data_IF_037482462646
#
_entry.id   IF_037482462646
#
_cell.length_a   1.000
_cell.length_b   1.000
_cell.length_c   1.000
_cell.angle_alpha   90.00
_cell.angle_beta   90.00
_cell.angle_gamma   90.00
#
_symmetry.space_group_name_H-M   'P 1'
#
loop_
_entity.id
_entity.type
_entity.pdbx_description
1 polymer ?
#
# COMPACT_ATOMS: atom_id res chain seq x y z
N UNK A 1 -0.13 22.01 6.41
CA UNK A 1 0.72 20.79 6.70
C UNK A 1 0.31 19.50 7.56
N UNK A 2 -0.29 18.39 7.02
CA UNK A 2 -0.63 17.15 8.02
C UNK A 2 0.74 16.95 9.17
N UNK A 3 -0.02 16.47 10.38
CA UNK A 3 0.68 16.17 11.13
C UNK A 3 1.65 14.96 11.44
N UNK A 4 0.71 14.13 10.14
CA UNK A 4 1.59 12.81 9.62
C UNK A 4 2.65 13.08 8.82
N UNK A 5 2.76 14.51 8.15
CA UNK A 5 4.06 14.87 7.39
C UNK A 5 5.09 15.44 8.68
N UNK A 6 4.66 15.94 9.63
CA UNK A 6 5.76 16.51 10.72
C UNK A 6 6.52 15.50 11.34
N UNK A 7 5.94 14.16 11.66
CA UNK A 7 6.63 12.92 11.85
C UNK A 7 8.35 12.81 11.22
N UNK A 8 9.40 12.61 12.14
CA UNK A 8 10.64 12.16 11.80
C UNK A 8 11.04 10.63 10.88
N UNK A 9 11.60 10.54 10.21
CA UNK A 9 11.80 9.26 9.40
C UNK A 9 12.40 8.16 10.37
N UNK A 10 12.93 8.68 11.11
CA UNK A 10 13.35 7.68 11.84
C UNK A 10 11.92 7.02 12.90
N UNK A 11 10.99 7.63 13.34
CA UNK A 11 10.11 7.26 14.42
C UNK A 11 9.00 6.49 13.52
N UNK A 12 8.81 7.43 12.20
CA UNK A 12 8.06 7.05 11.22
C UNK A 12 8.44 4.92 10.39
N UNK A 13 9.66 4.84 10.20
CA UNK A 13 10.53 3.50 9.97
C UNK A 13 10.30 2.61 11.03
N UNK A 14 10.58 3.12 12.56
CA UNK A 14 10.23 2.33 13.15
C UNK A 14 8.83 2.10 13.37
N UNK A 15 7.60 2.67 13.02
CA UNK A 15 6.16 2.07 13.03
C UNK A 15 5.65 1.65 12.21
N UNK A 16 6.36 1.51 10.48
CA UNK A 16 6.31 1.04 9.43
C UNK A 16 7.39 -0.76 9.73
N UNK A 17 8.07 -0.36 10.60
CA UNK A 17 8.65 -1.93 10.92
C UNK A 17 8.27 -2.84 11.81
N UNK A 18 7.47 -2.31 12.85
CA UNK A 18 6.51 -2.36 13.78
C UNK A 18 5.37 -3.39 13.36
N UNK A 19 4.98 -2.56 12.43
CA UNK A 19 3.26 -3.12 11.27
C UNK A 19 4.12 -4.07 10.66
N UNK A 20 4.85 -4.31 10.10
CA UNK A 20 5.19 -5.52 9.05
C UNK A 20 6.11 -6.62 9.86
N UNK A 21 6.32 -6.58 10.94
CA UNK A 21 6.86 -7.46 12.06
C UNK A 21 5.35 -8.11 12.51
N UNK A 22 4.45 -7.33 12.93
CA UNK A 22 3.22 -8.18 13.54
C UNK A 22 2.49 -8.58 12.31
N UNK A 23 2.42 -7.77 11.22
CA UNK A 23 1.77 -8.36 10.21
C UNK A 23 1.68 -9.94 9.97
N UNK A 24 3.79 -10.10 10.37
CA UNK A 24 4.24 -11.76 9.89
C UNK A 24 3.89 -12.61 11.10
N UNK A 25 3.57 -12.19 12.09
CA UNK A 25 3.18 -13.08 13.50
C UNK A 25 1.61 -13.46 13.37
N UNK A 26 0.60 -12.39 12.22
CA UNK A 26 -0.61 -12.57 12.42
C UNK A 26 -0.59 -13.60 10.90
N UNK A 27 -0.26 -14.90 10.76
CA UNK A 27 -0.25 -15.53 9.38
C UNK A 27 -2.19 -15.78 9.66
N UNK A 28 -2.82 -16.17 10.71
CA UNK A 28 -3.69 -16.21 10.14
C UNK A 28 -4.57 -15.08 9.75
N UNK A 29 -4.46 -13.77 9.86
CA UNK A 29 -4.85 -12.64 8.93
C UNK A 29 -4.71 -12.61 7.31
N UNK A 30 -5.34 -13.54 6.45
CA UNK A 30 -5.30 -13.11 5.19
C UNK A 30 -5.15 -11.76 4.35
N UNK A 31 -5.30 -11.66 3.57
CA UNK A 31 -4.51 -10.73 2.69
C UNK A 31 -6.28 -10.02 2.27
N UNK A 32 -6.94 -11.02 1.86
CA UNK A 32 -8.29 -10.67 1.30
C UNK A 32 -9.48 -10.78 2.57
N UNK A 33 -8.99 -10.72 3.36
CA UNK A 33 -9.74 -10.14 4.61
C UNK A 33 -9.04 -8.64 5.33
N UNK A 34 -8.26 -8.04 4.70
CA UNK A 34 -7.30 -7.03 4.93
C UNK A 34 -7.95 -6.00 3.67
N UNK A 35 -7.85 -6.64 2.54
CA UNK A 35 -8.43 -5.95 1.71
C UNK A 35 -9.65 -5.52 1.66
N UNK A 36 -10.92 -6.51 2.29
CA UNK A 36 -12.44 -6.18 2.25
C UNK A 36 -12.77 -5.44 3.69
N UNK A 37 -11.50 -5.46 4.63
CA UNK A 37 -11.97 -4.52 5.73
C UNK A 37 -11.23 -3.00 5.51
N UNK A 38 -10.06 -3.11 5.27
CA UNK A 38 -9.14 -1.89 5.11
C UNK A 38 -8.74 -1.16 3.93
N UNK A 39 -8.98 -1.96 2.83
CA UNK A 39 -9.08 -1.54 1.29
C UNK A 39 -7.01 -1.79 1.13
N UNK A 40 -6.33 -2.14 2.11
CA UNK A 40 -4.71 -2.09 1.87
C UNK A 40 -4.56 -3.91 2.35
N UNK A 41 -3.50 -4.49 1.85
CA UNK A 41 -2.74 -5.87 2.63
C UNK A 41 -1.47 -5.71 2.32
N UNK A 42 -0.46 -7.01 3.03
CA UNK A 42 0.52 -7.16 2.69
C UNK A 42 1.21 -6.70 1.31
N UNK A 43 0.79 -7.10 0.54
CA UNK A 43 0.89 -6.26 -0.72
C UNK A 43 0.95 -5.51 -1.71
N UNK A 44 -0.43 -4.53 -0.54
CA UNK A 44 0.07 -2.99 -0.87
C UNK A 44 1.26 -2.29 -0.25
N UNK A 45 1.88 -2.96 1.28
CA UNK A 45 2.89 -2.60 1.67
C UNK A 45 4.27 -2.89 0.98
N UNK A 46 4.44 -3.73 0.09
CA UNK A 46 5.75 -4.15 -0.97
C UNK A 46 5.21 -3.24 -1.99
N UNK A 47 4.11 -2.61 -2.49
CA UNK A 47 4.14 -1.90 -3.65
C UNK A 47 4.45 -0.09 -3.41
N UNK A 48 3.92 0.00 -2.18
CA UNK A 48 4.60 1.53 -1.34
C UNK A 48 6.42 1.43 -1.34
N UNK A 49 6.68 0.10 -0.70
CA UNK A 49 8.14 0.18 -1.03
C UNK A 49 8.75 0.27 -2.06
N UNK A 50 8.46 -0.27 -3.33
CA UNK A 50 8.75 0.14 -4.77
C UNK A 50 8.37 1.60 -5.58
N UNK A 51 7.03 2.04 -5.05
CA UNK A 51 6.55 3.59 -5.49
C UNK A 51 7.24 4.75 -4.37
N UNK A 52 8.09 4.05 -2.88
CA UNK A 52 8.82 4.98 -2.59
C UNK A 52 10.36 4.97 -2.50
N UNK A 53 10.81 3.67 -3.27
CA UNK A 53 11.93 3.26 -4.09
C UNK A 53 11.70 2.52 -5.18
N UNK A 54 11.84 2.82 -6.83
CA UNK A 54 12.23 2.20 -7.76
C UNK A 54 12.87 1.28 -7.89
N UNK A 55 14.07 1.41 -7.39
CA UNK A 55 15.15 0.45 -7.64
C UNK A 55 15.15 -0.60 -6.90
N UNK A 56 14.68 -0.91 -5.97
CA UNK A 56 13.56 -2.04 -5.47
C UNK A 56 12.71 -3.08 -5.74
N UNK A 57 13.14 -4.26 -6.87
CA UNK A 57 12.11 -4.96 -7.33
C UNK A 57 10.74 -5.51 -6.56
N UNK A 58 9.75 -5.77 -7.39
CA UNK A 58 8.95 -6.25 -6.68
C UNK A 58 8.93 -7.45 -5.56
N UNK A 59 9.47 -8.00 -6.35
CA UNK A 59 9.66 -9.48 -5.81
C UNK A 59 10.39 -9.57 -4.03
N UNK A 60 11.56 -8.44 -4.31
CA UNK A 60 12.09 -8.12 -3.18
C UNK A 60 11.44 -7.74 -1.81
N UNK A 61 10.69 -6.27 -2.24
CA UNK A 61 9.96 -5.85 -1.73
C UNK A 61 8.90 -6.80 -0.94
N UNK A 62 8.11 -7.54 -1.77
CA UNK A 62 6.98 -8.73 -0.84
C UNK A 62 8.06 -9.56 -0.01
N UNK A 63 9.60 -10.08 -0.16
CA UNK A 63 10.44 -10.69 0.29
C UNK A 63 10.60 -9.98 1.81
N UNK A 64 10.65 -8.72 1.18
CA UNK A 64 11.12 -7.64 2.78
C UNK A 64 9.72 -7.78 3.55
N UNK A 65 8.76 -7.51 2.79
CA UNK A 65 7.24 -7.71 3.74
C UNK A 65 6.74 -8.89 4.73
N UNK A 66 6.97 -10.19 3.83
CA UNK A 66 6.82 -11.77 3.97
C UNK A 66 8.14 -12.03 4.92
N UNK A 67 8.73 -11.67 4.91
CA UNK A 67 10.08 -12.53 5.21
C UNK A 67 10.62 -13.55 5.17
N UNK A 68 10.11 -14.27 3.63
CA UNK A 68 10.17 -15.06 2.80
C UNK A 68 10.17 -14.43 1.27
N UNK A 69 10.00 -15.76 1.31
CA UNK A 69 9.57 -15.79 -0.93
C UNK A 69 8.00 -15.63 -0.96
N UNK A 70 7.58 -14.53 -1.76
CA UNK A 70 6.29 -14.81 -1.43
C UNK A 70 5.44 -16.06 -2.04
N UNK A 71 5.61 -17.08 -2.82
CA UNK A 71 5.10 -18.22 -3.33
C UNK A 71 5.18 -19.73 -1.49
N UNK A 72 6.58 -19.82 -1.55
CA UNK A 72 6.23 -20.18 -0.13
C UNK A 72 5.95 -19.73 0.71
N UNK A 73 5.45 -18.25 0.83
CA UNK A 73 4.24 -18.17 2.14
C UNK A 73 2.75 -18.53 1.79
N UNK A 74 2.65 -18.01 0.59
CA UNK A 74 1.12 -18.78 -0.05
C UNK A 74 0.64 -19.96 -0.17
N UNK A 75 1.89 -21.05 -0.33
CA UNK A 75 2.10 -22.43 -0.12
C UNK A 75 1.83 -23.22 1.46
N UNK A 76 2.41 -22.06 2.28
CA UNK A 76 1.97 -22.32 3.65
C UNK A 76 0.93 -21.78 4.63
N UNK A 77 0.63 -20.98 4.30
CA UNK A 77 -0.26 -20.16 5.09
C UNK A 77 -1.78 -19.07 4.04
N UNK A 78 -1.71 -19.21 2.69
CA UNK A 78 -2.64 -19.00 1.84
C UNK A 78 -3.88 -19.96 1.43
N UNK A 79 -5.13 -19.74 2.45
CA UNK A 79 -6.48 -20.58 1.93
C UNK A 79 -7.28 -20.14 0.48
N UNK A 80 -8.09 -20.80 0.08
CA UNK A 80 -9.28 -20.42 -1.17
C UNK A 80 -9.31 -19.40 -0.18
N UNK A 81 -10.26 -18.31 -1.00
CA UNK A 81 -11.44 -17.35 -0.97
C UNK A 81 -12.49 -17.56 -0.81
N UNK A 82 -13.28 -17.49 0.25
CA UNK A 82 -14.90 -17.42 -0.13
C UNK A 82 -15.13 -16.65 -0.88
N UNK A 83 -16.72 -16.50 -1.04
CA UNK A 83 -17.34 -15.79 -2.48
C UNK A 83 -17.38 -14.59 -1.32
N UNK A 84 -17.75 -14.56 -0.25
CA UNK A 84 -18.07 -13.27 0.54
C UNK A 84 -16.96 -12.35 1.23
N UNK A 85 -15.46 -13.14 0.83
CA UNK A 85 -14.66 -12.21 0.87
C UNK A 85 -14.35 -11.50 -0.40
N UNK A 86 -14.61 -11.75 -0.98
CA UNK A 86 -13.92 -11.27 -2.47
C UNK A 86 -15.25 -10.07 -2.68
N UNK A 87 -16.36 -10.73 -2.52
CA UNK A 87 -17.16 -9.63 -2.57
C UNK A 87 -17.16 -8.34 -2.05
N UNK A 88 -16.68 -8.54 -0.11
CA UNK A 88 -16.11 -7.67 0.54
C UNK A 88 -15.00 -6.92 0.00
N UNK A 89 -13.39 -7.12 -0.80
CA UNK A 89 -12.60 -7.42 -1.00
C UNK A 89 -13.06 -5.87 -2.24
N UNK A 90 -13.98 -6.88 -3.21
CA UNK A 90 -13.91 -5.73 -4.56
C UNK A 90 -14.93 -4.28 -3.89
N UNK A 91 -16.27 -4.13 -2.93
CA UNK A 91 -16.14 -3.16 -2.60
C UNK A 91 -15.19 -2.26 -1.46
N UNK A 92 -14.53 -2.18 -1.19
CA UNK A 92 -13.48 -2.31 -0.30
C UNK A 92 -12.39 -1.08 -1.51
N UNK A 93 -12.00 -1.85 -2.98
CA UNK A 93 -11.61 -1.51 -3.59
C UNK A 93 -12.09 -0.26 -4.41
N UNK A 94 -13.56 -0.33 -4.49
CA UNK A 94 -14.52 0.84 -5.46
C UNK A 94 -14.10 1.66 -4.68
N UNK A 95 -14.31 1.53 -2.82
CA UNK A 95 -14.18 2.46 -2.27
C UNK A 95 -12.61 3.32 -2.33
N UNK A 96 -11.46 2.94 -2.47
CA UNK A 96 -9.98 3.36 -2.89
C UNK A 96 -10.10 4.10 -3.87
N UNK A 97 -10.61 3.61 -4.76
CA UNK A 97 -10.99 4.20 -6.23
C UNK A 97 -11.42 5.74 -5.95
N UNK A 98 -12.50 5.63 -5.00
CA UNK A 98 -13.17 7.37 -4.73
C UNK A 98 -12.50 7.59 -3.84
N UNK A 99 -11.61 7.55 -2.97
CA UNK A 99 -10.91 8.10 -2.20
C UNK A 99 -9.54 8.36 -3.05
N UNK A 100 -8.93 8.14 -3.77
CA UNK A 100 -7.98 8.55 -4.64
C UNK A 100 -8.08 10.13 -5.92
N UNK A 101 -9.33 9.35 -6.30
CA UNK A 101 -9.89 10.72 -6.86
C UNK A 101 -10.68 11.86 -6.14
N UNK A 102 -10.88 11.80 -4.98
CA UNK A 102 -11.02 13.10 -4.28
C UNK A 102 -9.84 13.44 -3.59
N UNK A 103 -8.58 12.90 -3.17
CA UNK A 103 -7.24 12.99 -3.02
C UNK A 103 -6.77 13.90 -4.64
N UNK A 104 -6.77 13.42 -5.04
CA UNK A 104 -6.71 14.27 -6.34
C UNK A 104 -7.31 15.43 -6.88
N UNK A 105 -8.45 15.70 -6.92
CA UNK A 105 -9.24 16.74 -6.58
C UNK A 105 -9.66 17.89 -5.87
N UNK A 106 -9.10 17.07 -4.82
CA UNK A 106 -8.11 17.96 -3.81
C UNK A 106 -7.54 18.63 -3.90
N UNK A 107 -6.79 17.93 -4.73
CA UNK A 107 -5.09 18.65 -4.21
C UNK A 107 -4.64 18.26 -5.76
N UNK A 108 -5.39 19.44 -7.02
CA UNK A 108 -4.95 19.56 -8.57
C UNK A 108 -3.40 19.87 -8.30
N UNK A 109 -3.24 18.89 -8.95
CA UNK A 109 -1.49 19.75 -9.27
C UNK A 109 -1.35 21.17 -9.97
N UNK A 110 -0.80 21.72 -9.12
CA UNK A 110 -1.14 23.53 -9.47
C UNK A 110 0.42 23.45 -10.14
N UNK A 111 0.74 23.31 -11.18
CA UNK A 111 1.30 23.50 -12.20
C UNK A 111 0.38 24.35 -12.88
N UNK A 112 0.81 25.67 -12.27
CA UNK A 112 0.17 26.77 -13.93
C UNK A 112 0.99 26.33 -14.73
N UNK A 113 0.29 26.52 -16.26
CA UNK A 113 0.99 26.03 -17.33
C UNK A 113 1.69 27.23 -17.43
N UNK A 114 3.15 26.55 -17.95
CA UNK A 114 4.46 27.30 -18.10
C UNK A 114 3.97 28.30 -19.11
N UNK A 115 3.63 29.77 -18.90
CA UNK A 115 3.35 30.54 -19.89
C UNK A 115 5.02 30.96 -20.51
N UNK A 116 5.67 30.13 -21.54
CA UNK A 116 6.41 30.23 -22.65
C UNK A 116 5.77 31.32 -23.18
N UNK A 117 6.47 32.36 -22.70
CA UNK A 117 5.92 33.60 -23.99
C UNK A 117 7.26 33.59 -24.87
N UNK A 118 7.28 33.96 -26.34
CA UNK A 118 7.86 33.75 -27.34
C UNK A 118 8.06 34.76 -27.76
N UNK A 119 9.49 35.40 -27.25
CA UNK A 119 10.40 36.13 -27.62
C UNK A 119 10.02 37.79 -26.96
N UNK A 120 11.63 37.83 -25.81
CA UNK A 120 12.22 39.25 -26.31
C UNK A 120 13.65 39.04 -26.49
#
# INVERSE_FOLDING_TARGET
>A
MDELDQLDDATAAKAFRSLVRHLRHRTDVQNIDLMGLAGFCRNCLADWIVEADPSIARDEARHIVYGMPFPEWKARHQGEATPEQIARMEASVKRNEALDEALDESFPASDPPAMTEPGR
#
